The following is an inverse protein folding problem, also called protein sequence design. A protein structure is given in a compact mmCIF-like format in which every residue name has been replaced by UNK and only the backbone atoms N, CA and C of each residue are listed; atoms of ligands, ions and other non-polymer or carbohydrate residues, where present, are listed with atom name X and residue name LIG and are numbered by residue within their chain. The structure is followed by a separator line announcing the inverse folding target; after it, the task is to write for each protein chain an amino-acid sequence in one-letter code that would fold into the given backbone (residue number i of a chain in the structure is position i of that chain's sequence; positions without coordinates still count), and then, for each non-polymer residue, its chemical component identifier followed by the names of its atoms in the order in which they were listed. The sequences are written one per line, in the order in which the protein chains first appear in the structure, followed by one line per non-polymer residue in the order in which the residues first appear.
data_IF_875269817639
#
_entry.id   IF_875269817639
#
_cell.length_a   1.000
_cell.length_b   1.000
_cell.length_c   1.000
_cell.angle_alpha   90.00
_cell.angle_beta   90.00
_cell.angle_gamma   90.00
#
_symmetry.space_group_name_H-M   'P 1'
#
loop_
_entity.id
_entity.type
_entity.pdbx_description
1 polymer ?
#
# COMPACT_ATOMS: atom_id res chain seq x y z
N UNK A 1 -12.39 -7.09 3.39
CA UNK A 1 -11.70 -5.67 4.31
C UNK A 1 -10.34 -5.69 3.98
N UNK A 2 -9.82 -4.78 3.47
CA UNK A 2 -8.67 -4.41 3.71
C UNK A 2 -8.38 -3.76 4.82
N UNK A 3 -6.64 -3.07 5.54
CA UNK A 3 -6.41 -2.70 6.96
C UNK A 3 -4.99 -2.73 6.30
N UNK A 4 -4.25 -1.79 7.13
CA UNK A 4 -2.77 -1.18 7.47
C UNK A 4 -2.72 -0.36 7.93
N UNK A 5 -1.45 -0.69 8.83
CA UNK A 5 -0.73 -0.41 10.59
C UNK A 5 0.42 -0.02 10.01
N UNK A 6 0.62 1.20 10.54
CA UNK A 6 2.31 1.74 10.64
C UNK A 6 2.56 3.26 11.37
N UNK A 7 3.73 3.33 11.61
CA UNK A 7 3.94 4.47 12.59
C UNK A 7 4.98 5.79 11.61
N UNK A 8 4.38 6.37 11.51
CA UNK A 8 4.50 8.30 11.15
C UNK A 8 5.65 8.55 11.84
N UNK A 9 7.09 8.48 11.49
CA UNK A 9 8.03 9.20 12.25
C UNK A 9 8.18 10.41 12.14
N UNK A 10 7.49 11.06 11.04
CA UNK A 10 7.42 13.16 11.36
C UNK A 10 6.34 13.57 12.06
N UNK A 11 5.46 12.21 12.47
CA UNK A 11 4.68 12.95 13.78
C UNK A 11 4.87 12.10 15.07
N UNK A 12 6.03 11.70 14.87
CA UNK A 12 5.98 10.49 16.24
C UNK A 12 4.86 9.96 16.68
N UNK A 13 3.52 9.32 15.68
CA UNK A 13 2.41 8.92 15.72
C UNK A 13 2.14 7.25 15.03
N UNK A 14 1.19 7.00 15.34
CA UNK A 14 0.68 5.31 15.16
C UNK A 14 -1.22 5.59 13.90
N UNK A 15 -0.83 5.42 12.81
CA UNK A 15 -2.47 5.45 11.88
C UNK A 15 -2.81 3.69 11.57
N UNK A 16 -3.77 3.89 11.82
CA UNK A 16 -4.24 2.82 11.25
C UNK A 16 -5.57 3.38 9.69
N UNK A 17 -4.84 2.41 8.80
CA UNK A 17 -6.03 2.44 7.18
C UNK A 17 -7.01 1.06 7.54
N UNK A 18 -8.20 1.60 7.29
CA UNK A 18 -9.36 0.51 6.84
C UNK A 18 -9.50 0.99 5.76
N UNK A 19 -10.16 -0.21 4.85
CA UNK A 19 -11.04 -0.06 3.44
C UNK A 19 -11.94 -1.45 3.29
N UNK A 20 -12.55 -1.21 2.15
CA UNK A 20 -13.16 -2.14 1.40
C UNK A 20 -12.56 -2.37 0.27
N UNK A 21 -12.76 -4.18 -0.36
CA UNK A 21 -11.79 -4.54 -1.52
C UNK A 21 -12.44 -3.90 -2.78
N UNK A 22 -13.48 -3.25 -2.81
CA UNK A 22 -13.50 -2.78 -3.96
C UNK A 22 -14.03 -1.14 -4.31
N UNK A 23 -12.67 -0.49 -3.77
CA UNK A 23 -12.97 0.77 -3.64
C UNK A 23 -13.78 1.15 -2.86
N UNK A 24 -13.82 3.00 -2.47
CA UNK A 24 -14.86 3.42 -1.89
C UNK A 24 -14.32 4.15 -0.64
N UNK A 25 -14.32 5.04 0.15
CA UNK A 25 -13.94 5.74 1.09
C UNK A 25 -12.86 5.12 2.17
N UNK A 26 -11.90 5.55 2.19
CA UNK A 26 -11.12 5.24 3.30
C UNK A 26 -11.02 5.68 4.40
N UNK A 27 -11.26 5.02 5.58
CA UNK A 27 -10.85 6.07 6.79
C UNK A 27 -9.63 5.51 7.32
N UNK A 28 -8.90 6.25 7.96
CA UNK A 28 -7.88 6.28 8.68
C UNK A 28 -8.13 6.53 10.36
N UNK A 29 -7.31 6.13 11.36
CA UNK A 29 -7.30 6.53 12.88
C UNK A 29 -5.63 6.94 12.73
N UNK A 30 -5.97 7.61 13.69
CA UNK A 30 -4.81 8.70 14.23
C UNK A 30 -4.75 8.10 15.72
N UNK A 31 -3.59 7.80 16.07
CA UNK A 31 -3.38 7.35 17.72
C UNK A 31 -3.10 8.35 18.84
N UNK A 32 -2.56 9.35 18.41
CA UNK A 32 -2.64 10.70 19.38
C UNK A 32 -3.73 11.63 19.37
N UNK A 33 -4.60 11.92 18.29
CA UNK A 33 -5.09 12.36 18.41
C UNK A 33 -6.61 11.84 18.91
N UNK A 34 -6.61 10.43 18.69
CA UNK A 34 -7.63 9.54 18.56
C UNK A 34 -8.83 10.12 17.59
N UNK A 35 -8.72 10.17 16.29
CA UNK A 35 -9.96 10.75 15.37
C UNK A 35 -9.95 9.88 14.59
N UNK A 36 -10.92 9.13 13.99
CA UNK A 36 -11.24 8.88 12.33
C UNK A 36 -11.66 10.35 11.26
N UNK A 37 -10.77 9.71 10.59
CA UNK A 37 -10.30 10.67 9.29
C UNK A 37 -11.04 9.90 8.10
N UNK A 38 -11.77 10.33 7.12
CA UNK A 38 -11.40 9.90 5.90
C UNK A 38 -10.54 10.52 5.03
N UNK A 39 -9.53 9.58 4.43
CA UNK A 39 -8.30 10.51 3.60
C UNK A 39 -8.79 10.20 2.09
N UNK A 40 -10.18 9.67 2.00
CA UNK A 40 -10.34 10.09 0.45
C UNK A 40 -10.93 8.72 -0.08
N UNK A 41 -11.32 8.98 -1.71
CA UNK A 41 -12.00 7.61 -2.08
C UNK A 41 -10.92 6.74 -3.22
N UNK A 42 -10.79 5.67 -3.51
CA UNK A 42 -9.67 5.24 -4.70
C UNK A 42 -10.61 4.35 -5.24
N UNK A 43 -10.20 4.70 -6.45
CA UNK A 43 -10.79 3.63 -7.42
C UNK A 43 -10.68 1.94 -7.97
N UNK A 44 -9.81 1.46 -6.77
CA UNK A 44 -8.82 0.00 -6.95
C UNK A 44 -10.20 -1.25 -6.29
N UNK A 45 -9.52 -2.12 -7.03
CA UNK A 45 -9.55 -3.18 -6.21
C UNK A 45 -8.39 -4.06 -5.91
N UNK A 46 -8.69 -3.90 -4.33
CA UNK A 46 -7.50 -4.16 -3.49
C UNK A 46 -7.17 -6.11 -3.77
N UNK A 47 -6.17 -6.41 -4.22
CA UNK A 47 -5.62 -7.74 -4.32
C UNK A 47 -5.15 -8.20 -3.09
N UNK A 48 -4.41 -7.51 -2.79
CA UNK A 48 -4.00 -7.86 -0.86
C UNK A 48 -4.55 -7.52 -0.18
N UNK A 49 -4.67 -8.21 1.19
CA UNK A 49 -5.55 -7.84 2.14
C UNK A 49 -4.88 -6.50 3.10
N UNK A 50 -3.69 -6.83 3.56
CA UNK A 50 -2.76 -6.54 4.32
C UNK A 50 -1.72 -5.61 3.81
N UNK A 51 -1.88 -4.29 4.11
CA UNK A 51 -1.12 -3.07 3.76
C UNK A 51 0.68 -3.65 4.54
N UNK A 52 1.46 -3.25 3.68
CA UNK A 52 3.04 -3.78 3.78
C UNK A 52 3.75 -2.40 4.29
N UNK A 53 4.14 -2.35 5.77
CA UNK A 53 4.51 -1.10 5.52
C UNK A 53 6.29 -1.12 5.50
N UNK A 54 6.29 -0.12 4.55
CA UNK A 54 8.19 0.19 3.71
C UNK A 54 8.45 1.39 3.94
N UNK A 55 9.55 1.91 4.18
CA UNK A 55 9.76 3.22 4.17
C UNK A 55 8.85 4.64 4.02
N UNK A 56 8.21 4.91 5.72
CA UNK A 56 7.09 5.66 5.53
C UNK A 56 5.69 5.08 5.27
N UNK A 57 5.65 4.70 3.98
CA UNK A 57 4.01 4.12 3.72
C UNK A 57 3.88 2.36 3.54
N UNK A 58 2.17 3.04 3.36
CA UNK A 58 1.56 1.33 3.23
C UNK A 58 1.78 1.00 1.81
N UNK A 59 1.67 -0.18 1.36
CA UNK A 59 1.94 -0.77 0.32
C UNK A 59 0.68 -1.88 -0.36
N UNK A 60 -0.38 -1.57 -0.56
CA UNK A 60 -1.00 -2.87 -1.45
C UNK A 60 -0.78 -3.32 -2.94
N UNK A 61 -1.13 -3.84 -3.21
CA UNK A 61 -1.68 -4.78 -4.57
C UNK A 61 -3.12 -4.37 -4.73
N UNK A 62 -3.24 -3.84 -6.15
CA UNK A 62 -4.04 -3.68 -6.49
C UNK A 62 -4.62 -3.41 -8.02
N UNK A 63 -5.55 -3.82 -8.77
CA UNK A 63 -5.92 -3.66 -9.73
C UNK A 63 -7.09 -2.47 -10.26
N UNK A 64 -7.28 -1.86 -11.63
CA UNK A 64 -8.35 -1.28 -12.37
C UNK A 64 -9.08 -2.18 -12.60
N UNK A 65 -10.41 -2.10 -11.93
CA UNK A 65 -11.22 -2.97 -12.16
C UNK A 65 -12.06 -4.02 -12.09
N UNK A 66 -10.88 -4.66 -13.81
CA UNK A 66 -10.98 -6.25 -14.52
C UNK A 66 -9.83 -6.81 -13.95
N UNK A 67 -10.27 -8.04 -13.76
CA UNK A 67 -8.89 -9.03 -13.60
C UNK A 67 -7.88 -9.02 -14.54
N UNK A 68 -8.24 -8.67 -15.61
CA UNK A 68 -7.41 -8.61 -17.24
C UNK A 68 -6.51 -7.34 -17.31
N UNK A 69 -6.33 -6.56 -16.42
CA UNK A 69 -5.44 -5.31 -16.64
C UNK A 69 -3.58 -5.64 -15.40
N UNK A 70 -2.97 -5.11 -15.69
CA UNK A 70 -1.57 -5.10 -14.94
C UNK A 70 -1.85 -4.82 -13.64
N UNK A 71 -1.63 -5.26 -12.82
CA UNK A 71 -1.66 -4.75 -11.27
C UNK A 71 -0.74 -3.78 -10.80
N UNK A 72 -1.21 -2.90 -10.23
CA UNK A 72 -0.14 -1.57 -9.41
C UNK A 72 0.10 -1.93 -8.31
N UNK A 73 0.98 -1.17 -7.74
CA UNK A 73 0.96 -1.23 -6.64
C UNK A 73 0.58 0.55 -5.55
N UNK A 74 -0.30 0.68 -4.87
CA UNK A 74 -1.09 1.40 -4.40
C UNK A 74 -0.73 1.79 -3.08
N UNK A 75 0.23 2.84 -2.76
CA UNK A 75 1.16 3.06 -1.88
C UNK A 75 0.76 4.79 -0.91
N UNK A 76 0.44 4.28 0.52
CA UNK A 76 -0.14 5.60 0.95
C UNK A 76 0.76 5.76 2.05
N UNK A 77 1.10 7.13 1.52
CA UNK A 77 2.63 7.85 2.41
C UNK A 77 1.88 8.08 4.00
N UNK A 78 2.43 7.47 4.70
CA UNK A 78 1.99 8.22 6.30
C UNK A 78 2.03 9.59 6.69
N UNK A 79 2.98 10.35 6.30
CA UNK A 79 3.04 11.60 6.47
C UNK A 79 2.42 12.29 5.76
N UNK A 80 2.18 12.75 4.56
CA UNK A 80 1.82 13.42 3.56
C UNK A 80 -0.05 12.69 3.90
N UNK A 81 -0.39 11.92 4.55
CA UNK A 81 -1.43 10.98 3.66
C UNK A 81 -2.21 11.32 2.61
N UNK A 82 -1.46 10.71 1.64
CA UNK A 82 -1.31 10.74 0.10
C UNK A 82 -1.26 9.36 -0.30
N UNK A 83 -1.94 9.22 -1.85
CA UNK A 83 -1.92 7.82 -2.55
C UNK A 83 -1.40 8.25 -3.28
N UNK A 84 -0.23 7.38 -3.78
CA UNK A 84 0.58 7.13 -5.19
C UNK A 84 0.81 5.65 -5.61
N UNK A 85 0.64 5.96 -7.29
CA UNK A 85 1.11 4.71 -7.91
C UNK A 85 2.31 3.93 -8.34
N UNK A 86 2.59 3.03 -7.54
CA UNK A 86 3.58 2.59 -8.04
C UNK A 86 3.77 1.17 -9.48
N UNK A 87 4.16 1.24 -10.83
CA UNK A 87 4.29 0.22 -11.14
C UNK A 87 4.42 -0.70 -11.22
N UNK A 88 3.59 -2.31 -11.48
CA UNK A 88 4.27 -4.00 -11.24
C UNK A 88 4.90 -4.20 -12.18
N UNK A 89 5.91 -5.08 -11.51
CA UNK A 89 6.86 -5.73 -12.18
C UNK A 89 6.38 -7.08 -12.54
N UNK A 90 5.27 -7.35 -12.45
CA UNK A 90 4.54 -8.78 -13.00
C UNK A 90 3.18 -8.57 -12.75
N UNK A 91 2.55 -9.91 -13.41
CA UNK A 91 1.03 -9.79 -13.57
C UNK A 91 0.34 -10.84 -12.47
N UNK A 92 1.38 -11.28 -11.46
CA UNK A 92 0.71 -12.26 -10.81
C UNK A 92 1.17 -12.12 -9.48
N UNK A 93 1.12 -11.26 -8.57
CA UNK A 93 1.70 -10.78 -7.72
C UNK A 93 0.42 -10.51 -6.60
N UNK A 94 0.46 -10.84 -5.58
CA UNK A 94 -0.32 -11.11 -4.22
C UNK A 94 0.49 -10.94 -2.67
N UNK A 95 1.74 -11.36 -2.84
CA UNK A 95 2.31 -10.57 -1.92
C UNK A 95 3.63 -9.85 -2.31
N UNK A 96 3.54 -8.65 -0.88
CA UNK A 96 4.77 -7.63 -0.73
C UNK A 96 5.57 -8.12 0.24
N UNK A 97 6.90 -7.54 0.41
CA UNK A 97 7.66 -7.93 1.75
C UNK A 97 8.99 -6.92 1.03
N UNK A 98 9.97 -7.45 2.01
CA UNK A 98 11.41 -6.94 1.42
C UNK A 98 12.44 -7.61 1.79
N UNK A 99 13.01 -7.73 0.52
CA UNK A 99 14.48 -8.50 0.82
C UNK A 99 15.64 -7.42 0.44
N UNK A 100 17.02 -7.51 1.20
CA UNK A 100 18.29 -6.87 1.71
C UNK A 100 17.70 -5.25 1.67
N UNK A 101 16.68 -5.05 2.22
CA UNK A 101 16.29 -3.29 2.43
C UNK A 101 15.67 -2.99 1.25
N UNK A 102 14.85 -3.92 0.42
CA UNK A 102 14.48 -3.38 -0.81
C UNK A 102 12.62 -3.82 -0.94
N UNK A 103 11.91 -2.46 -1.49
CA UNK A 103 10.46 -3.59 -1.51
C UNK A 103 10.16 -4.60 -2.12
N UNK A 104 10.28 -5.58 -2.13
CA UNK A 104 9.74 -6.51 -3.32
C UNK A 104 8.73 -7.42 -3.69
N UNK A 105 7.90 -8.08 -4.93
CA UNK A 105 6.98 -8.32 -5.04
C UNK A 105 7.31 -10.15 -5.35
N UNK A 106 6.37 -11.00 -4.68
CA UNK A 106 6.42 -12.41 -5.69
C UNK A 106 5.48 -12.43 -6.36
N UNK A 107 6.12 -12.98 -7.48
CA UNK A 107 5.42 -14.00 -8.72
C UNK A 107 5.02 -14.93 -8.68
N UNK A 108 4.21 -15.39 -8.02
CA UNK A 108 3.75 -16.81 -7.20
C UNK A 108 4.07 -17.91 -8.36
N UNK A 109 4.03 -17.93 -10.17
CA UNK A 109 3.84 -19.00 -10.76
C UNK A 109 5.17 -18.89 -11.42
N UNK A 110 5.91 -18.17 -11.23
CA UNK A 110 7.44 -18.09 -12.06
C UNK A 110 8.10 -18.23 -10.50
N UNK A 111 7.62 -18.02 -9.28
CA UNK A 111 8.73 -18.39 -7.79
C UNK A 111 9.77 -17.10 -8.17
N UNK A 112 9.14 -15.75 -8.78
CA UNK A 112 10.48 -14.99 -9.13
C UNK A 112 10.10 -14.09 -8.35
N UNK A 113 10.75 -13.20 -7.41
CA UNK A 113 11.22 -12.14 -6.60
C UNK A 113 11.87 -11.15 -7.53
N UNK A 114 10.63 -9.93 -7.70
CA UNK A 114 10.96 -8.66 -8.41
C UNK A 114 10.97 -7.46 -7.15
N UNK A 115 12.48 -6.51 -7.22
CA UNK A 115 12.70 -5.63 -6.75
C UNK A 115 11.64 -4.72 -7.19
N UNK A 116 11.48 -3.74 -6.51
CA UNK A 116 10.64 -2.32 -6.58
C UNK A 116 11.66 -1.47 -6.56
N UNK A 117 12.25 -0.84 -7.33
CA UNK A 117 13.03 0.04 -7.54
C UNK A 117 12.19 1.43 -6.56
N UNK A 118 12.38 2.11 -5.57
CA UNK A 118 11.53 2.86 -4.53
C UNK A 118 13.08 4.19 -5.17
N UNK A 119 12.77 4.76 -5.67
CA UNK A 119 13.55 6.55 -6.26
C UNK A 119 13.16 7.66 -4.60
N UNK A 120 13.67 7.35 -3.60
CA UNK A 120 14.38 7.88 -2.59
C UNK A 120 13.62 9.35 -2.90
N UNK A 121 12.56 10.03 -2.74
CA UNK A 121 12.18 11.32 -2.77
C UNK A 121 12.53 11.67 -1.52
N UNK A 122 13.60 12.43 -1.07
CA UNK A 122 14.07 13.21 -0.12
C UNK A 122 14.24 12.62 1.73
N UNK A 123 15.65 12.82 1.87
CA UNK A 123 15.78 13.10 3.17
C UNK A 123 15.68 14.32 3.47
#
# INVERSE_FOLDING_TARGET
MIYGFGYDSSKDDYKVVLGFRNGGIRPKFTLKSNVWEVIGEVNYTFVSRVGFLYSGALHWVVCHGSAYQMPLILSFDLSEDKFEQIPQPCKWADHLGTISGCLCVLDVPSNTLYGIPFTLQGG
#
